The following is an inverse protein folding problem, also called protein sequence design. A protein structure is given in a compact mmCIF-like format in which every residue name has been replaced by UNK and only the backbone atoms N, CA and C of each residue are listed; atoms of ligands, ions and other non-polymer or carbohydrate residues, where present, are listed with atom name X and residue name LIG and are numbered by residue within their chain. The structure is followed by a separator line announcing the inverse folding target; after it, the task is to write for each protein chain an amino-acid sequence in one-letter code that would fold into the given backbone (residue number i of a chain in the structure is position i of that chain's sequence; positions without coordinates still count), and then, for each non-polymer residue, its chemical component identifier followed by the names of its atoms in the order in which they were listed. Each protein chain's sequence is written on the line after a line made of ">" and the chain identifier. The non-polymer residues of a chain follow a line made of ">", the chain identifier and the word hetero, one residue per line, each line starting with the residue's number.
data_IF_597713699308
#
_entry.id   IF_597713699308
#
_cell.length_a   1.000
_cell.length_b   1.000
_cell.length_c   1.000
_cell.angle_alpha   90.00
_cell.angle_beta   90.00
_cell.angle_gamma   90.00
#
_symmetry.space_group_name_H-M   'P 1'
#
loop_
_entity.id
_entity.type
_entity.pdbx_description
1 polymer ?
#
# COMPACT_ATOMS: atom_id res chain seq x y z
N UNK A 1 -13.28 -3.69 -5.42
CA UNK A 1 -14.37 -2.59 -4.50
C UNK A 1 -13.50 -1.54 -3.72
N UNK A 2 -12.85 -1.93 -2.73
CA UNK A 2 -11.63 -1.12 -2.13
C UNK A 2 -10.56 -0.43 -2.68
N UNK A 3 -9.95 -0.76 -4.05
CA UNK A 3 -8.99 -0.11 -4.64
C UNK A 3 -9.65 0.61 -6.08
N UNK A 4 -10.78 -0.03 -6.42
CA UNK A 4 -11.66 1.01 -6.89
C UNK A 4 -11.78 2.40 -6.60
N UNK A 5 -12.69 2.05 -5.55
CA UNK A 5 -12.84 3.38 -4.51
C UNK A 5 -11.67 4.32 -4.24
N UNK A 6 -10.62 3.51 -3.96
CA UNK A 6 -9.51 4.37 -3.93
C UNK A 6 -9.17 5.43 -5.47
N UNK A 7 -8.96 4.12 -5.91
CA UNK A 7 -8.25 4.56 -7.47
C UNK A 7 -9.40 6.04 -8.01
N UNK A 8 -10.62 6.12 -7.58
CA UNK A 8 -11.65 7.37 -7.59
C UNK A 8 -11.21 8.38 -6.41
N UNK A 9 -10.97 7.94 -5.27
CA UNK A 9 -10.89 9.02 -4.79
C UNK A 9 -9.48 9.74 -4.99
N UNK A 10 -8.40 9.03 -5.39
CA UNK A 10 -7.55 9.45 -5.72
C UNK A 10 -7.41 10.34 -7.32
N UNK A 11 -8.85 10.62 -7.93
CA UNK A 11 -8.97 11.36 -9.13
C UNK A 11 -8.58 10.46 -10.55
N UNK A 12 -8.51 9.08 -10.22
CA UNK A 12 -7.80 7.93 -11.20
C UNK A 12 -9.01 7.43 -11.53
N UNK A 13 -9.73 7.68 -12.22
CA UNK A 13 -11.39 7.20 -12.47
C UNK A 13 -11.17 6.12 -13.46
N UNK A 14 -10.50 6.31 -14.75
CA UNK A 14 -10.05 5.61 -15.70
C UNK A 14 -9.73 4.21 -15.25
N UNK A 15 -8.71 4.07 -13.89
CA UNK A 15 -8.18 3.11 -13.05
C UNK A 15 -9.22 2.37 -11.97
N UNK A 16 -10.10 3.25 -11.82
CA UNK A 16 -11.33 2.89 -10.77
C UNK A 16 -12.29 1.98 -11.59
N UNK A 17 -12.57 2.63 -12.83
CA UNK A 17 -13.65 1.85 -13.85
C UNK A 17 -13.01 -0.19 -14.46
N UNK A 18 -11.74 0.40 -14.45
CA UNK A 18 -10.87 -0.90 -15.03
C UNK A 18 -10.82 -1.91 -13.54
N UNK A 19 -11.03 -1.59 -12.51
CA UNK A 19 -11.02 -2.23 -11.05
C UNK A 19 -12.55 -2.78 -11.00
N UNK A 20 -13.46 -1.94 -11.14
CA UNK A 20 -14.78 -2.78 -11.35
C UNK A 20 -15.18 -3.78 -12.11
N UNK A 21 -14.91 -3.84 -13.40
CA UNK A 21 -15.00 -4.61 -14.54
C UNK A 21 -13.74 -5.96 -14.41
N UNK A 22 -13.18 -5.84 -13.69
CA UNK A 22 -12.14 -6.76 -13.04
C UNK A 22 -12.78 -7.45 -12.27
N UNK A 23 -13.33 -6.78 -11.02
CA UNK A 23 -14.29 -7.76 -9.77
C UNK A 23 -15.47 -8.35 -10.63
N UNK A 24 -16.26 -7.53 -11.84
CA UNK A 24 -17.28 -7.89 -12.53
C UNK A 24 -16.85 -9.10 -13.24
N UNK A 25 -16.02 -9.40 -13.80
CA UNK A 25 -15.17 -10.09 -14.56
C UNK A 25 -14.71 -12.10 -13.54
N UNK A 26 -14.52 -11.08 -12.69
CA UNK A 26 -14.25 -12.28 -11.82
C UNK A 26 -15.47 -13.15 -10.98
N UNK A 27 -16.38 -12.30 -10.50
CA UNK A 27 -17.63 -12.96 -10.28
C UNK A 27 -18.55 -13.62 -11.25
N UNK A 28 -18.35 -13.22 -12.59
CA UNK A 28 -18.88 -13.57 -13.70
C UNK A 28 -18.45 -15.33 -13.57
N UNK A 29 -17.16 -15.06 -13.28
CA UNK A 29 -16.53 -16.66 -13.65
C UNK A 29 -16.86 -17.23 -12.68
N UNK A 30 -16.71 -17.08 -11.44
CA UNK A 30 -16.88 -17.73 -10.44
C UNK A 30 -18.58 -18.18 -9.63
N UNK A 31 -19.51 -17.42 -10.88
CA UNK A 31 -20.63 -18.07 -10.70
C UNK A 31 -21.59 -17.42 -9.57
N UNK A 32 -20.64 -16.52 -8.81
CA UNK A 32 -21.10 -15.84 -7.89
C UNK A 32 -21.57 -14.11 -7.69
N UNK A 33 -22.25 -13.67 -6.66
CA UNK A 33 -23.33 -12.63 -6.65
C UNK A 33 -22.43 -11.81 -5.87
N UNK A 34 -22.36 -10.12 -6.34
CA UNK A 34 -21.87 -9.39 -4.89
C UNK A 34 -22.94 -9.93 -3.87
N UNK A 35 -22.64 -10.66 -2.34
CA UNK A 35 -23.25 -11.32 -1.50
C UNK A 35 -23.81 -10.24 -0.31
N UNK A 36 -22.96 -9.08 -0.18
CA UNK A 36 -23.18 -8.04 0.98
C UNK A 36 -23.79 -6.99 0.03
N UNK A 37 -25.23 -6.58 1.14
CA UNK A 37 -26.12 -5.47 0.44
C UNK A 37 -25.27 -4.22 0.73
N UNK A 38 -24.09 -3.90 1.81
CA UNK A 38 -23.43 -2.30 1.54
C UNK A 38 -22.72 -2.30 0.38
N UNK A 39 -21.80 -3.74 -0.24
CA UNK A 39 -21.20 -3.71 -0.95
C UNK A 39 -21.81 -3.41 -2.54
N UNK A 40 -22.94 -4.06 -2.81
CA UNK A 40 -23.77 -3.81 -3.59
C UNK A 40 -24.56 -1.82 -3.68
N UNK A 41 -24.75 -1.33 -2.57
CA UNK A 41 -24.90 0.56 -2.44
C UNK A 41 -24.12 0.74 -2.93
N UNK A 42 -22.69 0.93 -2.32
CA UNK A 42 -21.83 1.56 -2.60
C UNK A 42 -20.86 1.17 -3.81
N UNK A 43 -21.46 0.45 -4.80
CA UNK A 43 -20.81 0.18 -5.98
C UNK A 43 -21.67 0.24 -6.89
N UNK A 44 -23.04 0.68 -6.48
CA UNK A 44 -23.64 1.34 -7.54
C UNK A 44 -22.97 2.75 -7.54
N UNK A 45 -23.30 3.60 -6.25
CA UNK A 45 -23.11 4.79 -6.48
C UNK A 45 -21.34 5.04 -6.67
N UNK A 46 -20.38 4.21 -6.87
CA UNK A 46 -19.28 4.26 -7.63
C UNK A 46 -19.29 4.21 -8.54
N UNK A 47 -20.19 3.78 -9.33
CA UNK A 47 -20.67 3.47 -10.81
C UNK A 47 -21.14 4.61 -11.29
N UNK A 48 -22.38 5.13 -10.06
CA UNK A 48 -22.95 6.49 -10.93
C UNK A 48 -22.32 7.90 -11.06
N UNK A 49 -21.23 7.90 -10.00
CA UNK A 49 -19.86 8.49 -9.61
C UNK A 49 -18.89 8.72 -11.39
N UNK A 50 -18.47 7.17 -11.43
CA UNK A 50 -17.60 7.21 -12.84
C UNK A 50 -18.11 7.72 -14.31
N UNK A 51 -19.93 7.37 -14.19
CA UNK A 51 -20.49 7.03 -15.29
C UNK A 51 -20.38 9.13 -15.69
N UNK A 52 -20.81 9.88 -14.25
CA UNK A 52 -20.56 11.39 -14.46
C UNK A 52 -19.51 12.12 -14.74
N UNK A 53 -18.54 11.29 -14.00
CA UNK A 53 -16.86 11.92 -14.64
C UNK A 53 -16.25 11.39 -15.72
N UNK A 54 -16.21 10.33 -16.26
CA UNK A 54 -15.92 9.61 -17.53
C UNK A 54 -16.71 9.78 -18.62
N UNK A 55 -17.91 10.04 -18.80
CA UNK A 55 -18.94 9.91 -19.66
C UNK A 55 -19.33 8.19 -19.73
N UNK A 56 -20.24 7.75 -19.83
CA UNK A 56 -21.06 6.12 -20.05
C UNK A 56 -20.31 5.53 -20.83
N UNK A 57 -19.72 6.20 -22.60
CA UNK A 57 -18.80 5.35 -23.42
C UNK A 57 -17.39 4.60 -22.92
N UNK A 58 -17.10 5.90 -22.32
CA UNK A 58 -16.01 5.47 -21.93
C UNK A 58 -15.59 4.42 -20.46
N UNK A 59 -16.42 4.49 -19.34
CA UNK A 59 -16.67 3.93 -18.68
C UNK A 59 -17.03 2.51 -19.19
N UNK A 60 -17.95 2.18 -19.98
CA UNK A 60 -18.34 1.04 -20.85
C UNK A 60 -16.86 0.33 -21.11
N UNK A 61 -16.18 1.01 -21.89
CA UNK A 61 -15.38 0.89 -22.46
C UNK A 61 -13.79 0.28 -21.56
N UNK A 62 -13.72 1.03 -20.64
CA UNK A 62 -12.78 0.61 -19.22
C UNK A 62 -13.04 -0.14 -18.27
N UNK A 63 -14.42 -0.45 -17.99
CA UNK A 63 -15.09 -1.21 -17.73
C UNK A 63 -14.78 -2.82 -17.83
N UNK A 64 -14.73 -2.68 -19.57
CA UNK A 64 -14.80 -4.10 -20.55
C UNK A 64 -13.38 -4.41 -20.71
N UNK A 65 -12.32 -3.61 -20.53
CA UNK A 65 -10.98 -3.62 -20.36
C UNK A 65 -11.02 -4.49 -18.97
N UNK A 66 -11.20 -3.95 -17.93
CA UNK A 66 -10.77 -4.53 -16.65
C UNK A 66 -11.72 -5.98 -17.20
N UNK A 67 -13.09 -6.33 -17.41
CA UNK A 67 -13.66 -7.29 -17.14
C UNK A 67 -12.95 -8.54 -18.24
N UNK A 68 -12.11 -8.14 -19.33
CA UNK A 68 -11.20 -8.96 -20.13
C UNK A 68 -10.37 -9.62 -19.47
N UNK A 69 -9.46 -8.95 -17.53
CA UNK A 69 -8.18 -9.50 -17.79
C UNK A 69 -8.67 -10.81 -16.73
N UNK A 70 -7.68 -11.39 -16.66
CA UNK A 70 -7.44 -13.10 -16.09
C UNK A 70 -6.98 -11.82 -14.37
N UNK A 71 -7.20 -13.30 -13.28
CA UNK A 71 -6.92 -12.87 -11.98
C UNK A 71 -5.50 -12.87 -11.75
N UNK A 72 -4.95 -13.40 -12.01
CA UNK A 72 -3.35 -13.14 -12.26
C UNK A 72 -3.11 -11.61 -12.81
N UNK A 73 -3.42 -11.44 -13.87
CA UNK A 73 -3.30 -9.40 -14.25
C UNK A 73 -4.44 -8.57 -13.89
N UNK A 74 -5.02 -8.75 -13.02
CA UNK A 74 -5.91 -7.95 -12.32
C UNK A 74 -4.81 -7.62 -10.93
N UNK A 75 -4.56 -8.74 -10.63
CA UNK A 75 -3.78 -8.45 -9.40
C UNK A 75 -2.05 -7.96 -9.71
N UNK A 76 -1.93 -8.27 -10.62
CA UNK A 76 -0.59 -7.40 -11.18
C UNK A 76 -1.05 -5.69 -11.66
N UNK A 77 -2.10 -5.99 -12.05
CA UNK A 77 -2.70 -3.96 -12.29
C UNK A 77 -2.71 -3.67 -10.55
N UNK A 78 -3.42 -4.10 -9.93
CA UNK A 78 -3.45 -3.62 -8.48
C UNK A 78 -2.32 -3.29 -7.90
N UNK A 79 -1.32 -4.67 -8.08
CA UNK A 79 0.06 -3.87 -7.49
C UNK A 79 0.79 -2.57 -7.88
N UNK A 80 0.34 -2.60 -9.41
CA UNK A 80 1.33 -1.49 -9.73
C UNK A 80 0.38 -0.62 -9.25
N UNK A 81 -0.69 -0.08 -9.55
CA UNK A 81 -1.65 1.17 -8.37
C UNK A 81 -1.43 1.57 -7.52
N UNK A 82 -1.20 0.50 -6.71
CA UNK A 82 -0.84 0.71 -5.10
C UNK A 82 0.68 1.05 -5.20
N UNK A 83 1.50 0.19 -5.61
CA UNK A 83 2.76 1.09 -5.53
C UNK A 83 3.33 2.06 -5.89
N UNK A 84 2.44 3.04 -6.93
CA UNK A 84 2.20 4.19 -6.93
C UNK A 84 1.98 5.21 -5.63
N UNK A 85 1.04 4.79 -4.97
CA UNK A 85 0.10 5.39 -4.18
C UNK A 85 0.63 5.16 -3.00
N UNK A 86 1.13 3.89 -2.28
CA UNK A 86 2.00 3.59 -1.35
C UNK A 86 3.63 4.95 -1.12
N UNK A 87 4.21 4.65 -2.42
CA UNK A 87 5.21 5.73 -2.77
C UNK A 87 4.91 7.08 -2.16
N UNK A 88 3.86 7.38 -2.11
CA UNK A 88 3.49 8.62 -1.50
C UNK A 88 3.09 8.81 -0.53
N UNK A 89 2.36 7.43 -0.01
CA UNK A 89 1.93 7.82 1.52
C UNK A 89 3.21 6.86 2.47
N UNK A 90 3.79 6.45 1.85
CA UNK A 90 5.13 5.96 3.05
C UNK A 90 5.50 7.21 3.08
N UNK A 91 5.42 8.24 2.54
CA UNK A 91 6.23 9.29 2.98
C UNK A 91 5.69 10.24 3.94
N UNK A 92 4.17 9.94 3.67
CA UNK A 92 3.52 10.72 4.57
C UNK A 92 3.27 10.55 6.58
N UNK A 93 3.60 9.48 6.92
CA UNK A 93 3.10 8.91 7.98
C UNK A 93 4.54 8.88 9.17
N UNK A 94 5.66 9.36 8.10
CA UNK A 94 6.73 9.90 9.68
C UNK A 94 6.83 11.19 10.27
N UNK A 95 6.98 10.90 11.31
CA UNK A 95 6.75 13.02 12.30
C UNK A 95 8.46 12.99 11.18
N UNK A 96 8.88 14.36 11.59
CA UNK A 96 9.85 14.66 10.49
C UNK A 96 11.11 14.79 11.53
N UNK A 97 12.04 14.19 11.06
CA UNK A 97 13.31 13.79 11.52
C UNK A 97 13.58 14.94 12.45
N UNK A 98 13.85 14.59 14.49
CA UNK A 98 14.77 16.00 14.85
C UNK A 98 16.05 15.70 14.12
N UNK A 99 16.24 17.28 14.08
CA UNK A 99 17.79 17.48 13.59
C UNK A 99 19.25 16.76 14.54
N UNK A 100 19.60 16.04 13.71
CA UNK A 100 20.54 15.42 13.54
C UNK A 100 21.34 14.19 12.75
N UNK A 101 19.95 13.51 12.49
CA UNK A 101 19.83 12.65 11.89
C UNK A 101 18.21 12.07 10.68
N UNK A 102 18.85 11.43 9.74
CA UNK A 102 17.78 11.19 8.88
C UNK A 102 16.68 10.31 9.23
N UNK A 103 16.60 9.92 10.07
CA UNK A 103 15.63 9.07 10.36
C UNK A 103 14.45 9.15 11.97
N UNK A 104 13.17 8.80 11.49
CA UNK A 104 12.09 8.60 11.97
C UNK A 104 12.10 8.79 13.10
N UNK A 105 11.22 9.11 14.25
CA UNK A 105 10.97 8.56 15.70
C UNK A 105 11.00 7.00 15.56
N UNK A 106 10.35 6.77 14.75
CA UNK A 106 9.66 5.11 14.90
C UNK A 106 11.11 4.28 14.06
N UNK A 107 11.54 4.48 13.15
CA UNK A 107 12.85 4.35 13.12
C UNK A 107 14.06 4.37 14.03
N UNK A 108 14.40 5.49 14.79
CA UNK A 108 15.33 5.05 16.20
C UNK A 108 14.37 4.19 17.18
N UNK A 109 13.21 4.25 17.55
CA UNK A 109 12.49 2.81 18.05
C UNK A 109 13.36 1.39 17.95
N UNK A 110 13.02 1.01 16.06
CA UNK A 110 13.44 0.19 15.62
C UNK A 110 14.88 -0.15 15.55
N UNK A 111 15.31 1.09 15.10
CA UNK A 111 16.85 0.97 15.10
C UNK A 111 17.91 0.83 16.74
N UNK A 112 17.13 1.35 18.04
CA UNK A 112 17.11 0.63 19.17
C UNK A 112 17.19 -0.50 19.90
N UNK A 113 15.70 -0.86 19.51
CA UNK A 113 15.71 -2.30 19.70
C UNK A 113 16.84 -3.17 18.94
N UNK A 114 17.35 -2.78 17.54
CA UNK A 114 18.21 -3.83 17.01
C UNK A 114 19.55 -3.71 17.14
N UNK A 115 20.13 -2.23 18.00
CA UNK A 115 21.00 -2.37 19.15
C UNK A 115 21.05 -3.17 20.28
N UNK A 116 19.72 -3.25 20.55
CA UNK A 116 19.65 -4.69 21.93
C UNK A 116 19.48 -5.92 21.36
N UNK A 117 19.83 -5.83 20.32
CA UNK A 117 20.09 -7.55 19.52
C UNK A 117 18.75 -8.38 19.48
N UNK A 118 17.82 -7.45 19.72
CA UNK A 118 16.53 -8.14 18.93
C UNK A 118 16.38 -8.80 17.78
N UNK A 119 15.54 -9.44 17.47
CA UNK A 119 14.83 -10.27 15.89
C UNK A 119 14.11 -9.08 15.82
N UNK A 120 14.30 -9.61 14.14
CA UNK A 120 12.77 -8.86 13.78
C UNK A 120 11.32 -9.19 14.28
N UNK A 121 11.36 -10.17 14.69
CA UNK A 121 10.09 -11.27 15.43
C UNK A 121 9.87 -10.20 16.88
N UNK A 122 11.02 -10.47 17.62
CA UNK A 122 10.87 -10.00 19.13
C UNK A 122 10.64 -8.49 18.75
N UNK A 123 10.89 -7.81 17.56
CA UNK A 123 10.90 -6.02 17.74
C UNK A 123 9.42 -5.86 17.51
N UNK A 124 8.97 -6.81 16.40
CA UNK A 124 7.53 -6.80 16.16
C UNK A 124 6.75 -6.96 17.32
N UNK A 125 6.61 -7.97 18.13
CA UNK A 125 6.41 -8.63 19.56
C UNK A 125 6.13 -7.58 20.12
N UNK A 126 7.44 -6.55 20.43
CA UNK A 126 7.71 -5.52 21.48
C UNK A 126 6.95 -3.86 21.06
N UNK A 127 7.22 -3.85 19.68
CA UNK A 127 6.42 -2.74 19.02
C UNK A 127 4.65 -3.18 18.66
N UNK A 128 4.34 -4.07 19.18
CA UNK A 128 2.67 -4.10 18.46
C UNK A 128 2.54 -4.19 17.08
N UNK A 129 3.35 -4.56 16.08
CA UNK A 129 4.02 -4.63 14.69
C UNK A 129 4.08 -5.84 13.89
N UNK A 130 3.50 -5.92 12.78
CA UNK A 130 3.57 -7.07 12.42
C UNK A 130 5.18 -7.31 11.65
N UNK A 131 5.48 -8.50 11.56
CA UNK A 131 7.35 -8.64 11.02
C UNK A 131 7.37 -7.99 10.12
N UNK A 132 6.30 -8.32 8.70
CA UNK A 132 6.64 -7.61 7.45
C UNK A 132 6.92 -5.99 7.97
N UNK A 133 6.04 -5.43 8.36
CA UNK A 133 6.31 -3.92 8.81
C UNK A 133 7.55 -3.74 9.36
N UNK A 134 8.44 -4.70 10.33
CA UNK A 134 9.13 -4.13 11.12
C UNK A 134 10.63 -4.36 9.99
N UNK A 135 10.27 -5.10 9.14
CA UNK A 135 10.99 -5.92 7.79
C UNK A 135 11.38 -4.19 7.15
N UNK A 136 9.92 -3.89 7.00
CA UNK A 136 9.99 -2.60 6.23
C UNK A 136 10.78 -1.56 6.65
N UNK A 137 10.49 -1.19 7.84
CA UNK A 137 11.28 -0.51 8.42
C UNK A 137 13.04 -0.62 8.46
N UNK A 138 13.40 -2.02 9.02
CA UNK A 138 14.73 -1.63 8.66
C UNK A 138 15.45 -2.19 7.17
N UNK A 139 14.93 -1.87 6.23
CA UNK A 139 15.20 -1.76 5.09
C UNK A 139 15.11 -0.23 4.66
N UNK A 140 14.21 0.34 5.16
CA UNK A 140 14.20 1.87 5.37
C UNK A 140 15.30 2.45 5.74
N UNK A 141 15.66 2.12 7.03
CA UNK A 141 17.08 2.34 8.17
C UNK A 141 18.25 2.32 7.27
N UNK A 142 18.41 1.01 6.71
CA UNK A 142 19.38 0.95 6.13
C UNK A 142 19.31 1.73 4.62
N UNK A 143 18.39 2.27 3.54
CA UNK A 143 18.58 3.11 2.88
C UNK A 143 18.93 4.47 3.37
N UNK A 144 17.97 4.79 3.83
CA UNK A 144 18.09 6.45 4.76
C UNK A 144 19.96 6.65 4.98
N UNK A 145 20.43 5.65 5.76
CA UNK A 145 21.82 5.48 5.96
C UNK A 145 23.01 5.02 5.29
N UNK A 146 22.37 5.01 3.90
CA UNK A 146 23.50 4.17 2.93
C UNK A 146 23.78 3.01 3.43
N UNK A 147 23.90 2.22 3.96
CA UNK A 147 24.21 1.10 4.80
C UNK A 147 23.17 0.08 4.08
N UNK A 148 23.89 -1.35 4.05
CA UNK A 148 23.74 -2.39 3.41
C UNK A 148 23.59 -3.56 4.47
N UNK A 149 23.39 -3.47 5.37
CA UNK A 149 23.35 -4.66 6.95
C UNK A 149 22.80 -3.97 8.20
N UNK A 150 22.87 -4.72 8.99
CA UNK A 150 21.91 -4.56 9.95
C UNK A 150 22.71 -4.46 10.83
N UNK A 151 24.02 -4.85 11.23
CA UNK A 151 25.08 -4.89 11.64
C UNK A 151 26.21 -3.54 11.41
N UNK A 152 26.32 -2.79 10.18
CA UNK A 152 26.73 -1.57 10.05
C UNK A 152 25.74 -0.41 10.48
N UNK A 153 24.00 -0.50 10.72
CA UNK A 153 23.33 0.23 10.84
C UNK A 153 23.51 0.79 12.43
N UNK A 154 23.32 -0.94 13.17
CA UNK A 154 23.60 -0.58 14.84
C UNK A 154 24.80 0.18 14.95
N UNK A 155 26.04 -0.25 14.49
CA UNK A 155 27.27 0.10 15.02
C UNK A 155 27.43 1.80 13.88
N UNK A 156 26.69 2.29 13.53
CA UNK A 156 26.68 3.40 12.56
C UNK A 156 26.12 4.15 13.81
N UNK A 157 24.55 3.77 14.11
CA UNK A 157 23.68 4.24 15.30
C UNK A 157 24.55 4.67 16.49
N UNK A 158 25.16 3.87 16.98
CA UNK A 158 26.32 3.81 18.41
C UNK A 158 27.57 5.08 18.22
N UNK A 159 28.10 5.21 17.20
CA UNK A 159 29.10 5.69 16.81
C UNK A 159 28.53 7.23 16.71
N UNK A 160 27.54 7.65 16.17
CA UNK A 160 26.57 8.37 15.96
C UNK A 160 25.93 9.71 17.17
N UNK A 161 25.60 8.23 18.30
CA UNK A 161 24.60 8.77 19.67
C UNK A 161 23.45 8.74 18.93
N UNK A 162 22.93 8.15 17.99
CA UNK A 162 21.51 7.87 18.17
C UNK A 162 20.80 6.92 19.03
N UNK A 163 21.78 6.25 19.50
CA UNK A 163 21.30 4.84 20.38
C UNK A 163 22.68 5.19 21.46
#
# INVERSE_FOLDING_TARGET
>A
DVLAEIARLSGQGGQAARFLGAADGIFGRLETTRVWKHDVDAYRETVDVLQGALGTSDFERLSGEGRALTVDEAIAESRAFVAVDVSAASSAADPEPPPGHPLSAREVDVLTLMADGLSNAEIADRLFLSLRTVTSHVTKILGKLDLTSRTAAVAFAIRQGIV
#
